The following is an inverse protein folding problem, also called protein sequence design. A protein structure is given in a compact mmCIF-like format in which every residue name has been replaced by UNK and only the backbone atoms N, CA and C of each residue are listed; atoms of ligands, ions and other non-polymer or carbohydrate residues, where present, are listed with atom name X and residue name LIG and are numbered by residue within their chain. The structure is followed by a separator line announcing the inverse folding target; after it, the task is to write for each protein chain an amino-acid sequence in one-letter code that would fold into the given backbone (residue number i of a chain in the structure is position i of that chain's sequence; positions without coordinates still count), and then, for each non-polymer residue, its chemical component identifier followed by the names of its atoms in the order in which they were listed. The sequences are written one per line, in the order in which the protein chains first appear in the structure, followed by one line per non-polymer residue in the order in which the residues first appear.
data_IF_191985984372
#
_entry.id   IF_191985984372
#
_cell.length_a   1.000
_cell.length_b   1.000
_cell.length_c   1.000
_cell.angle_alpha   90.00
_cell.angle_beta   90.00
_cell.angle_gamma   90.00
#
_symmetry.space_group_name_H-M   'P 1'
#
loop_
_entity.id
_entity.type
_entity.pdbx_description
1 polymer ?
#
# COMPACT_ATOMS: atom_id res chain seq x y z
N UNK A 1 39.19 -1.45 31.32
CA UNK A 1 37.92 -2.56 30.76
C UNK A 1 37.82 -2.59 29.53
N UNK A 2 37.64 -3.13 28.26
CA UNK A 2 38.10 -2.85 27.26
C UNK A 2 36.50 -2.67 26.12
N UNK A 3 35.74 -3.01 27.15
CA UNK A 3 33.88 -2.67 26.65
C UNK A 3 33.18 -2.54 27.49
N UNK A 4 31.95 -1.71 27.44
CA UNK A 4 31.02 -1.11 28.21
C UNK A 4 29.94 -1.92 28.59
N UNK A 5 30.49 -3.14 29.75
CA UNK A 5 28.98 -4.19 30.64
C UNK A 5 27.90 -3.33 30.81
N UNK A 6 26.78 -3.76 30.06
CA UNK A 6 25.73 -3.16 30.26
C UNK A 6 24.64 -4.17 31.01
N UNK A 7 25.15 -5.56 30.87
CA UNK A 7 24.13 -5.95 31.56
C UNK A 7 25.51 -7.72 31.86
N UNK A 8 24.92 -8.24 32.62
CA UNK A 8 25.34 -9.53 33.46
C UNK A 8 24.33 -10.87 33.65
N UNK A 9 23.79 -11.45 32.62
CA UNK A 9 23.29 -12.63 32.80
C UNK A 9 23.50 -13.66 33.83
N UNK A 10 23.39 -13.99 35.09
CA UNK A 10 23.94 -15.04 35.96
C UNK A 10 22.28 -15.99 36.15
N UNK A 11 22.54 -16.99 35.32
CA UNK A 11 21.01 -17.85 34.99
C UNK A 11 21.60 -19.23 36.45
N UNK A 12 20.87 -19.08 37.47
CA UNK A 12 20.85 -19.95 38.62
C UNK A 12 19.95 -20.83 38.53
N UNK A 13 19.41 -21.13 37.47
CA UNK A 13 17.86 -22.19 37.43
C UNK A 13 18.36 -23.31 37.81
N UNK A 14 17.00 -24.13 38.57
CA UNK A 14 17.29 -25.16 38.42
C UNK A 14 16.99 -26.72 37.28
N UNK A 15 17.11 -26.12 36.29
CA UNK A 15 16.47 -26.45 35.16
C UNK A 15 17.43 -25.54 33.58
N UNK A 16 17.74 -27.25 33.12
CA UNK A 16 18.97 -26.70 31.38
C UNK A 16 18.00 -26.49 30.91
N UNK A 17 18.06 -25.69 30.12
CA UNK A 17 17.25 -25.85 28.33
C UNK A 17 17.35 -27.50 27.82
N UNK A 18 16.37 -27.77 27.63
CA UNK A 18 16.25 -29.35 26.91
C UNK A 18 16.38 -30.40 28.03
N UNK A 19 16.66 -30.23 29.19
CA UNK A 19 17.12 -30.99 30.23
C UNK A 19 16.42 -31.65 30.74
N UNK A 20 16.22 -32.40 32.30
CA UNK A 20 15.14 -32.74 32.89
C UNK A 20 15.17 -32.25 34.21
N UNK A 21 13.70 -32.02 34.73
CA UNK A 21 13.23 -31.27 35.62
C UNK A 21 14.20 -31.36 37.07
N UNK A 22 14.88 -30.39 37.29
CA UNK A 22 15.73 -30.40 38.89
C UNK A 22 17.18 -30.31 38.76
N UNK A 23 17.56 -30.88 37.44
CA UNK A 23 19.06 -30.77 37.21
C UNK A 23 19.34 -29.36 37.24
N UNK A 24 20.34 -28.96 38.42
CA UNK A 24 20.98 -28.15 38.09
C UNK A 24 22.26 -27.90 37.35
N UNK A 25 21.87 -26.46 36.47
CA UNK A 25 22.94 -26.21 34.85
C UNK A 25 23.09 -24.65 34.95
N UNK A 26 23.95 -24.26 36.24
CA UNK A 26 24.68 -22.78 36.47
C UNK A 26 25.10 -22.25 35.35
N UNK A 27 24.80 -21.40 35.04
CA UNK A 27 25.81 -20.36 33.16
C UNK A 27 25.39 -18.81 33.63
N UNK A 28 26.59 -18.24 33.22
CA UNK A 28 26.49 -17.04 32.93
C UNK A 28 27.19 -16.43 32.39
N UNK A 29 26.07 -15.64 31.36
CA UNK A 29 26.83 -15.05 30.19
C UNK A 29 26.81 -13.31 30.37
N UNK A 30 27.85 -12.77 29.57
CA UNK A 30 27.96 -11.15 29.71
C UNK A 30 27.51 -10.06 28.65
N UNK A 31 26.90 -9.70 28.02
CA UNK A 31 26.82 -8.80 27.33
C UNK A 31 27.02 -7.25 27.55
N UNK A 32 27.60 -6.99 26.50
CA UNK A 32 28.35 -6.02 26.18
C UNK A 32 27.42 -5.05 24.64
N UNK A 33 27.86 -3.39 25.56
CA UNK A 33 27.03 -2.93 24.13
C UNK A 33 29.03 -2.53 23.42
N UNK A 34 28.63 -2.32 22.27
CA UNK A 34 29.31 -1.74 21.14
C UNK A 34 29.12 -1.10 20.18
N UNK A 35 29.42 0.05 19.64
CA UNK A 35 29.01 0.74 18.47
C UNK A 35 29.86 -0.05 16.88
N UNK A 36 29.14 0.10 15.75
CA UNK A 36 29.95 0.12 14.91
C UNK A 36 29.16 0.31 13.65
N UNK A 37 30.15 -0.28 12.46
CA UNK A 37 29.74 0.77 11.03
C UNK A 37 29.48 -0.17 10.30
N UNK A 38 28.42 -0.10 9.55
CA UNK A 38 28.52 -1.46 8.67
C UNK A 38 27.98 -0.42 7.14
N UNK A 39 28.89 -1.14 6.12
CA UNK A 39 28.68 -0.67 4.46
C UNK A 39 27.70 -1.69 4.29
N UNK A 40 26.51 -1.47 4.23
CA UNK A 40 25.25 -2.07 3.54
C UNK A 40 25.61 -2.19 2.11
N UNK A 41 25.22 -2.94 1.27
CA UNK A 41 24.95 -3.20 -0.24
C UNK A 41 23.24 -3.56 -0.48
N UNK A 42 22.37 -2.35 -0.80
CA UNK A 42 21.14 -2.07 -0.92
C UNK A 42 20.76 -2.79 -2.46
N UNK A 43 19.60 -3.20 -2.50
CA UNK A 43 19.02 -3.45 -3.46
C UNK A 43 17.19 -3.75 -3.60
N UNK A 44 16.58 -3.33 -4.51
CA UNK A 44 15.15 -3.18 -4.83
C UNK A 44 14.64 -4.46 -5.36
N UNK A 45 14.24 -5.38 -4.81
CA UNK A 45 13.30 -6.20 -6.18
C UNK A 45 12.34 -6.45 -5.70
N UNK A 46 11.13 -5.93 -7.00
CA UNK A 46 9.24 -6.21 -6.51
C UNK A 46 9.19 -5.49 -5.42
N UNK A 47 9.87 -3.92 -5.24
CA UNK A 47 9.56 -3.41 -3.91
C UNK A 47 9.62 -4.37 -2.77
N UNK A 48 10.85 -5.18 -2.60
CA UNK A 48 11.22 -5.47 -1.76
C UNK A 48 12.85 -4.94 -1.36
N UNK A 49 13.18 -4.62 -0.35
CA UNK A 49 14.37 -3.86 0.31
C UNK A 49 15.03 -4.88 0.95
N UNK A 50 16.27 -5.34 -0.39
CA UNK A 50 17.33 -6.16 0.22
C UNK A 50 18.66 -5.77 0.19
N UNK A 51 19.08 -5.62 1.86
CA UNK A 51 20.16 -5.32 2.29
C UNK A 51 21.56 -6.31 2.71
N UNK A 52 22.61 -6.48 2.54
CA UNK A 52 23.26 -7.31 2.86
C UNK A 52 24.53 -6.28 3.31
N UNK A 53 25.49 -6.91 4.82
CA UNK A 53 26.00 -6.39 5.00
C UNK A 53 27.94 -6.94 4.68
N UNK A 54 28.45 -6.26 3.69
CA UNK A 54 29.77 -6.34 3.05
C UNK A 54 30.71 -6.26 4.12
N UNK A 55 30.83 -4.43 4.57
CA UNK A 55 31.65 -4.72 5.52
C UNK A 55 31.23 -3.91 6.48
N UNK A 56 31.22 -4.65 8.11
CA UNK A 56 31.37 -3.86 9.48
C UNK A 56 32.88 -3.87 10.43
N UNK A 57 32.74 -2.58 10.82
CA UNK A 57 33.82 -2.19 11.79
C UNK A 57 33.51 -1.87 13.13
N UNK A 58 33.79 -2.29 14.15
CA UNK A 58 33.34 -2.38 15.16
C UNK A 58 34.76 -0.67 16.42
N UNK A 59 33.99 -0.29 17.25
CA UNK A 59 34.74 0.39 18.28
C UNK A 59 34.84 0.07 19.22
N UNK A 60 35.68 -0.46 19.63
CA UNK A 60 36.55 -0.99 20.99
C UNK A 60 36.36 0.22 22.56
N UNK A 61 36.08 1.24 22.18
CA UNK A 61 36.74 2.73 22.77
C UNK A 61 35.59 2.85 24.41
N UNK A 62 36.02 2.86 25.47
CA UNK A 62 35.05 2.76 26.40
C UNK A 62 35.20 4.50 26.96
N UNK A 63 33.66 4.44 27.01
CA UNK A 63 32.97 6.27 27.54
C UNK A 63 33.10 5.83 29.04
N UNK A 64 34.09 6.83 29.73
CA UNK A 64 34.66 6.39 31.29
C UNK A 64 34.42 7.63 31.85
N UNK A 65 33.58 8.12 32.98
CA UNK A 65 33.28 9.33 33.76
C UNK A 65 34.77 9.64 33.69
N UNK A 66 35.85 9.32 34.42
CA UNK A 66 37.28 9.75 34.44
C UNK A 66 37.66 10.62 33.73
N UNK A 67 37.38 10.34 32.21
CA UNK A 67 38.26 11.54 31.32
C UNK A 67 37.35 13.27 31.23
N UNK A 68 38.60 13.55 31.40
CA UNK A 68 38.46 15.39 31.43
C UNK A 68 37.81 15.97 30.29
N UNK A 69 37.72 14.99 29.22
CA UNK A 69 36.92 16.21 28.00
C UNK A 69 36.19 14.89 27.46
N UNK A 70 35.19 14.52 27.19
CA UNK A 70 34.17 14.12 26.28
C UNK A 70 34.26 13.83 25.15
N UNK A 71 35.30 14.00 24.05
CA UNK A 71 35.29 14.25 22.83
C UNK A 71 34.65 12.80 22.05
N UNK A 72 33.86 12.99 20.86
CA UNK A 72 33.23 12.51 20.18
C UNK A 72 34.32 11.29 19.61
N UNK A 73 33.47 9.94 19.81
CA UNK A 73 34.52 8.49 19.29
C UNK A 73 34.02 8.87 17.62
N UNK A 74 34.98 8.60 16.54
CA UNK A 74 35.02 8.23 15.54
C UNK A 74 35.65 6.55 14.89
N UNK A 75 34.00 6.11 13.97
CA UNK A 75 34.57 5.41 13.43
C UNK A 75 34.82 5.08 12.35
N UNK A 76 35.68 4.84 11.17
CA UNK A 76 35.82 4.98 9.98
C UNK A 76 34.81 3.77 9.33
N UNK A 77 34.38 4.01 7.99
CA UNK A 77 33.44 3.13 7.31
C UNK A 77 35.14 2.13 6.20
N UNK A 78 34.41 1.73 5.38
CA UNK A 78 35.53 0.84 4.20
C UNK A 78 36.62 1.51 3.43
N UNK A 79 35.77 2.74 3.72
CA UNK A 79 36.63 4.07 2.52
C UNK A 79 37.21 4.96 3.88
N UNK A 80 38.64 4.75 3.82
CA UNK A 80 39.24 5.78 4.94
C UNK A 80 39.06 7.28 4.98
N UNK A 81 38.02 7.59 3.87
CA UNK A 81 37.60 8.98 3.40
C UNK A 81 36.71 9.18 4.93
N UNK A 82 35.83 8.63 5.26
CA UNK A 82 34.44 9.01 5.74
C UNK A 82 34.91 8.04 7.23
N UNK A 83 34.85 9.35 8.11
CA UNK A 83 34.27 8.97 9.61
C UNK A 83 33.14 9.24 10.40
N UNK A 84 32.49 8.54 11.10
CA UNK A 84 31.33 8.76 11.76
C UNK A 84 31.82 9.19 13.14
N UNK A 85 30.97 10.27 13.75
CA UNK A 85 31.43 10.72 15.16
C UNK A 85 30.28 9.85 16.29
N UNK A 86 30.22 9.57 17.22
CA UNK A 86 29.65 9.42 18.02
C UNK A 86 29.72 10.02 19.25
N UNK A 87 28.87 10.76 20.16
CA UNK A 87 29.74 11.70 20.81
C UNK A 87 29.10 10.94 22.05
N UNK A 88 30.03 10.99 22.86
CA UNK A 88 30.45 9.86 24.04
C UNK A 88 29.46 10.32 25.55
N UNK A 89 28.80 11.51 25.38
CA UNK A 89 27.55 11.51 26.32
C UNK A 89 26.37 10.57 25.62
N UNK A 90 26.04 10.58 24.49
CA UNK A 90 25.27 9.71 24.07
C UNK A 90 25.81 8.18 24.61
N UNK A 91 26.85 7.79 24.46
CA UNK A 91 27.10 6.10 24.83
C UNK A 91 27.46 6.39 26.40
N UNK A 92 27.47 6.86 27.16
CA UNK A 92 27.20 7.56 28.53
C UNK A 92 25.56 7.14 28.88
N UNK A 93 25.67 7.81 28.37
CA UNK A 93 23.90 8.09 28.57
C UNK A 93 23.37 6.62 28.47
N UNK A 94 23.09 5.39 27.43
CA UNK A 94 22.72 4.48 26.75
C UNK A 94 23.28 3.58 27.58
N UNK A 95 24.14 3.39 28.25
CA UNK A 95 25.17 2.42 29.48
C UNK A 95 24.60 2.40 30.74
N UNK A 96 24.19 3.84 31.10
CA UNK A 96 23.46 4.07 32.31
C UNK A 96 22.14 3.26 32.03
N UNK A 97 20.94 4.01 30.97
CA UNK A 97 20.27 3.57 30.56
C UNK A 97 19.70 2.01 30.18
N UNK A 98 20.95 1.49 29.69
CA UNK A 98 21.13 -0.32 29.80
C UNK A 98 20.95 -0.86 31.34
N UNK A 99 22.44 -0.13 31.80
CA UNK A 99 22.43 -0.60 33.11
C UNK A 99 21.33 -0.39 34.56
N UNK A 100 20.46 0.27 34.08
CA UNK A 100 19.58 0.41 34.59
C UNK A 100 17.89 -0.71 34.45
N UNK A 101 17.64 -0.55 33.11
CA UNK A 101 16.93 -1.28 32.62
C UNK A 101 17.22 -2.89 32.67
N UNK A 102 18.62 -3.24 32.47
CA UNK A 102 18.50 -4.54 32.78
C UNK A 102 19.28 -4.93 34.35
N UNK A 103 18.99 -3.36 35.29
CA UNK A 103 18.67 -3.78 36.89
C UNK A 103 18.60 -5.71 37.34
N UNK A 104 19.38 -6.20 38.48
CA UNK A 104 19.13 -7.41 38.43
C UNK A 104 17.74 -7.80 39.20
N UNK A 105 17.14 -8.61 38.84
CA UNK A 105 15.53 -9.26 38.79
C UNK A 105 15.55 -10.63 39.45
N UNK A 106 14.71 -10.90 40.08
CA UNK A 106 14.48 -12.64 40.15
C UNK A 106 13.15 -12.91 39.26
N UNK A 107 13.26 -14.10 38.96
CA UNK A 107 12.18 -15.41 38.98
C UNK A 107 12.23 -16.21 39.95
N UNK A 108 10.91 -16.37 40.51
CA UNK A 108 10.94 -17.39 41.34
C UNK A 108 9.44 -18.17 41.48
N UNK A 109 9.75 -19.35 41.46
CA UNK A 109 8.34 -20.13 42.21
C UNK A 109 7.78 -20.74 43.17
N UNK A 110 8.30 -19.78 44.48
CA UNK A 110 7.86 -19.91 45.59
C UNK A 110 6.28 -19.57 45.93
N UNK A 111 6.35 -20.80 46.43
CA UNK A 111 4.10 -20.45 47.03
C UNK A 111 3.84 -18.88 47.75
N UNK A 112 4.78 -18.75 48.69
CA UNK A 112 4.97 -17.49 49.24
C UNK A 112 5.06 -16.26 48.37
N UNK A 113 5.38 -15.87 47.45
CA UNK A 113 5.71 -15.37 46.34
C UNK A 113 4.57 -15.13 45.58
N UNK A 114 4.14 -15.82 44.84
CA UNK A 114 2.91 -15.77 44.31
C UNK A 114 1.76 -15.74 44.89
N UNK A 115 1.47 -15.92 46.02
CA UNK A 115 0.20 -15.65 46.72
C UNK A 115 0.41 -14.13 47.25
N UNK A 116 1.43 -13.02 46.66
CA UNK A 116 1.23 -11.98 47.51
C UNK A 116 0.56 -10.99 46.51
N UNK A 117 -0.17 -10.19 46.31
CA UNK A 117 -1.02 -8.76 46.18
C UNK A 117 0.24 -8.73 45.47
N UNK A 118 -0.07 -8.30 44.13
CA UNK A 118 0.84 -7.33 43.06
C UNK A 118 0.34 -6.43 43.16
N UNK A 119 1.26 -5.07 43.68
CA UNK A 119 1.06 -3.74 44.46
C UNK A 119 1.91 -2.85 43.75
N UNK A 120 2.79 -3.38 43.53
CA UNK A 120 4.02 -2.53 41.78
C UNK A 120 3.39 -2.99 40.65
N UNK A 121 3.33 -1.85 39.58
CA UNK A 121 2.72 -2.41 38.60
C UNK A 121 3.98 -3.30 37.64
N UNK A 122 5.40 -3.23 37.75
CA UNK A 122 6.29 -3.71 37.36
C UNK A 122 6.29 -5.57 37.55
N UNK A 123 5.37 -5.95 38.52
CA UNK A 123 5.73 -7.82 39.22
C UNK A 123 4.58 -8.23 37.72
N UNK A 124 5.41 -9.30 37.48
CA UNK A 124 4.53 -10.43 36.66
C UNK A 124 4.15 -11.85 37.30
N UNK A 125 2.82 -12.26 37.52
CA UNK A 125 2.85 -13.46 37.92
C UNK A 125 1.94 -13.96 36.00
N UNK A 126 3.06 -15.41 35.85
CA UNK A 126 2.46 -15.85 34.51
C UNK A 126 2.68 -17.73 34.73
N UNK A 127 1.67 -17.92 34.39
CA UNK A 127 1.52 -19.50 34.25
C UNK A 127 2.12 -19.97 33.05
N UNK A 128 3.61 -20.34 33.14
CA UNK A 128 3.79 -20.90 31.39
C UNK A 128 3.78 -22.22 31.52
N UNK A 129 3.60 -22.15 30.01
CA UNK A 129 2.80 -24.00 29.56
C UNK A 129 4.41 -23.96 28.35
N UNK A 130 5.74 -23.40 29.02
CA UNK A 130 6.83 -23.93 28.12
C UNK A 130 8.08 -24.61 28.81
N UNK A 131 7.87 -25.88 28.02
CA UNK A 131 8.63 -27.14 27.89
C UNK A 131 9.11 -27.65 29.57
N UNK A 132 9.94 -27.94 30.39
CA UNK A 132 10.28 -28.56 31.15
C UNK A 132 10.13 -27.28 32.68
N UNK A 133 9.53 -26.12 31.97
CA UNK A 133 9.44 -24.92 33.26
C UNK A 133 8.04 -24.42 32.98
N UNK A 134 7.39 -25.10 32.70
CA UNK A 134 5.80 -24.95 33.06
C UNK A 134 5.50 -25.05 34.51
N UNK A 135 4.15 -23.91 34.49
CA UNK A 135 3.65 -23.38 35.79
C UNK A 135 3.88 -22.13 36.37
N UNK A 136 3.55 -21.69 37.37
CA UNK A 136 3.55 -19.95 38.20
C UNK A 136 4.72 -20.22 38.47
N UNK A 137 4.98 -18.66 37.64
CA UNK A 137 6.96 -18.19 38.42
C UNK A 137 6.07 -16.88 38.22
N UNK A 138 6.87 -16.32 38.99
CA UNK A 138 6.62 -14.87 39.79
C UNK A 138 7.88 -14.11 39.11
N UNK A 139 7.81 -13.33 38.60
CA UNK A 139 8.87 -12.40 37.70
C UNK A 139 9.14 -10.99 38.53
N UNK A 140 9.67 -10.74 38.87
CA UNK A 140 9.97 -9.31 39.33
C UNK A 140 10.20 -8.40 38.45
N UNK A 141 10.57 -8.28 36.79
CA UNK A 141 10.21 -7.46 36.04
C UNK A 141 9.99 -8.34 34.57
N UNK A 142 9.11 -7.57 33.75
CA UNK A 142 8.68 -7.98 32.14
C UNK A 142 10.63 -8.55 31.29
N UNK A 143 10.98 -7.60 31.97
CA UNK A 143 12.34 -8.09 30.99
C UNK A 143 12.91 -9.39 31.39
N UNK A 144 13.10 -9.72 33.20
CA UNK A 144 12.89 -11.18 33.53
C UNK A 144 12.45 -12.41 32.87
N UNK A 145 11.39 -11.88 32.71
CA UNK A 145 10.54 -12.22 32.10
C UNK A 145 10.98 -12.77 30.62
N UNK A 146 10.73 -12.16 29.83
CA UNK A 146 11.18 -12.41 28.13
C UNK A 146 12.60 -13.24 28.59
N UNK A 147 13.85 -12.73 28.93
CA UNK A 147 14.56 -13.28 28.80
C UNK A 147 14.76 -15.12 29.46
N UNK A 148 13.55 -15.44 30.37
CA UNK A 148 13.57 -16.34 30.84
C UNK A 148 12.77 -17.44 29.76
N UNK A 149 11.74 -16.54 29.27
CA UNK A 149 10.61 -17.43 27.86
C UNK A 149 11.85 -17.55 26.71
N UNK A 150 12.87 -16.23 26.38
CA UNK A 150 13.59 -16.91 25.47
C UNK A 150 14.34 -17.87 25.56
N UNK A 151 15.11 -18.00 26.40
CA UNK A 151 16.03 -18.96 26.95
C UNK A 151 15.41 -20.59 26.80
N UNK A 152 13.77 -20.59 27.69
CA UNK A 152 13.83 -22.25 27.16
C UNK A 152 12.72 -22.38 26.12
N UNK A 153 12.16 -21.49 25.47
CA UNK A 153 11.59 -21.19 23.78
C UNK A 153 11.85 -21.81 23.07
N UNK A 154 13.70 -21.03 22.60
CA UNK A 154 14.60 -21.46 21.42
C UNK A 154 16.07 -21.41 22.22
N UNK A 155 16.24 -22.14 21.12
CA UNK A 155 18.16 -23.04 21.54
C UNK A 155 18.89 -21.44 21.83
N UNK A 156 18.26 -20.87 20.64
CA UNK A 156 19.47 -19.80 20.34
C UNK A 156 18.55 -18.36 21.27
N UNK A 157 17.41 -18.32 21.73
CA UNK A 157 16.44 -16.97 22.28
C UNK A 157 16.94 -16.00 22.79
N UNK A 158 18.12 -15.86 23.62
CA UNK A 158 18.86 -14.86 24.24
C UNK A 158 19.53 -14.13 22.56
N UNK A 159 20.69 -15.11 21.99
CA UNK A 159 21.10 -14.37 20.85
C UNK A 159 20.15 -13.36 20.02
N UNK A 160 18.88 -13.96 19.87
CA UNK A 160 17.92 -13.33 18.56
C UNK A 160 17.15 -12.24 19.32
N UNK A 161 17.16 -12.53 20.54
CA UNK A 161 16.55 -10.97 21.59
C UNK A 161 17.63 -9.99 21.39
N UNK A 162 19.17 -10.12 21.94
CA UNK A 162 20.13 -9.21 21.43
C UNK A 162 20.22 -8.81 20.37
N UNK A 163 19.75 -9.75 19.34
CA UNK A 163 19.95 -9.13 17.73
C UNK A 163 19.11 -8.14 17.50
N UNK A 164 17.60 -8.56 17.97
CA UNK A 164 16.45 -7.97 18.22
C UNK A 164 16.86 -6.41 18.71
N UNK A 165 17.27 -6.50 20.04
CA UNK A 165 17.42 -4.72 20.76
C UNK A 165 18.59 -4.69 19.83
N UNK A 166 19.32 -4.63 19.34
CA UNK A 166 20.51 -4.00 18.67
C UNK A 166 20.03 -3.29 17.43
N UNK A 167 19.01 -4.16 16.61
CA UNK A 167 18.31 -3.77 15.68
C UNK A 167 17.50 -2.58 15.80
N UNK A 168 16.62 -2.51 17.02
CA UNK A 168 15.64 -1.44 17.14
C UNK A 168 16.26 -0.40 17.54
N UNK A 169 17.54 -0.23 18.66
CA UNK A 169 18.16 0.88 18.95
C UNK A 169 19.07 1.33 18.05
N UNK A 170 19.27 0.26 16.75
CA UNK A 170 19.83 1.17 15.31
C UNK A 170 18.79 2.24 14.78
N UNK A 171 17.71 0.89 14.63
CA UNK A 171 16.65 2.19 14.14
C UNK A 171 16.43 3.18 14.62
N UNK A 172 16.30 3.17 15.87
CA UNK A 172 15.89 4.73 16.50
C UNK A 172 16.96 5.79 16.11
N UNK A 173 18.06 5.33 16.30
CA UNK A 173 19.56 6.39 16.13
C UNK A 173 19.46 6.56 14.94
N UNK A 174 19.04 6.28 13.59
CA UNK A 174 18.95 6.33 12.41
C UNK A 174 17.25 7.41 11.98
N UNK A 175 16.06 7.37 13.43
CA UNK A 175 15.07 8.03 12.44
C UNK A 175 15.31 9.15 13.83
N UNK A 176 16.28 9.55 14.64
CA UNK A 176 16.20 11.03 15.45
C UNK A 176 17.25 11.63 14.45
N UNK A 177 17.47 13.03 14.72
CA UNK A 177 17.83 13.87 13.68
C UNK A 177 19.45 13.73 13.92
N UNK A 178 20.02 12.61 13.26
CA UNK A 178 21.46 12.45 12.85
C UNK A 178 22.42 13.02 12.27
N UNK A 179 23.48 12.82 12.15
CA UNK A 179 24.27 13.45 11.00
C UNK A 179 24.09 13.15 9.39
N UNK A 180 24.16 13.57 8.70
CA UNK A 180 23.56 13.49 7.20
C UNK A 180 24.89 12.99 6.41
N UNK A 181 24.89 11.79 6.14
CA UNK A 181 26.06 10.65 5.31
C UNK A 181 25.32 11.16 3.72
N UNK A 182 26.70 11.01 3.35
CA UNK A 182 26.86 11.26 1.69
C UNK A 182 26.27 9.58 1.16
N UNK A 183 25.18 9.19 0.63
CA UNK A 183 25.01 8.02 -0.10
C UNK A 183 23.89 8.08 -1.25
N UNK A 184 23.26 6.73 -1.17
CA UNK A 184 22.35 6.45 -2.59
C UNK A 184 21.07 6.67 -1.45
N UNK A 185 19.90 7.60 -1.21
CA UNK A 185 18.67 7.67 -0.71
C UNK A 185 18.03 7.08 -1.94
N UNK A 186 17.47 5.75 -1.54
CA UNK A 186 15.84 5.52 -2.43
C UNK A 186 14.74 6.24 -1.88
N UNK A 187 14.09 6.56 -2.83
CA UNK A 187 12.30 7.13 -2.39
C UNK A 187 11.46 6.54 -3.34
N UNK A 188 10.37 6.52 -2.47
CA UNK A 188 9.50 5.84 -3.35
C UNK A 188 8.66 6.65 -4.50
N UNK A 189 8.89 6.15 -5.28
CA UNK A 189 8.26 6.60 -7.00
C UNK A 189 6.68 5.50 -7.67
N UNK A 190 5.77 6.55 -7.58
CA UNK A 190 4.91 5.45 -7.68
C UNK A 190 4.53 5.04 -9.52
N UNK A 191 5.17 3.92 -9.95
CA UNK A 191 4.94 3.40 -11.12
C UNK A 191 3.19 3.20 -11.70
N UNK A 192 2.52 4.04 -12.58
CA UNK A 192 1.17 3.84 -13.35
C UNK A 192 1.40 2.81 -14.55
N UNK A 193 0.63 2.00 -14.28
CA UNK A 193 0.39 0.12 -14.94
C UNK A 193 -1.07 0.82 -15.86
N UNK A 194 -0.49 1.42 -17.34
CA UNK A 194 -1.78 2.02 -18.55
C UNK A 194 -2.26 0.26 -18.97
N UNK A 195 -3.21 -0.08 -18.38
CA UNK A 195 -3.98 -1.32 -19.63
C UNK A 195 -4.57 -0.66 -20.80
N UNK A 196 -3.69 -0.70 -21.80
CA UNK A 196 -4.11 -0.20 -22.74
C UNK A 196 -5.41 -1.11 -23.57
N UNK A 197 -5.92 -2.43 -22.71
CA UNK A 197 -6.81 -3.02 -23.08
C UNK A 197 -8.38 -2.72 -22.98
N UNK A 198 -8.57 -1.64 -21.89
CA UNK A 198 -9.28 -0.88 -22.20
C UNK A 198 -9.88 -0.07 -23.09
N UNK A 199 -9.15 0.04 -23.72
CA UNK A 199 -9.03 1.34 -24.90
C UNK A 199 -9.37 0.97 -26.41
N UNK A 200 -9.57 -0.91 -26.09
CA UNK A 200 -10.04 -2.10 -27.15
C UNK A 200 -11.91 -1.65 -27.58
N UNK A 201 -12.30 -1.64 -26.29
CA UNK A 201 -13.85 -1.51 -26.33
C UNK A 201 -14.44 -0.02 -27.14
N UNK A 202 -13.90 1.36 -26.33
CA UNK A 202 -14.35 2.28 -27.09
C UNK A 202 -14.03 2.51 -28.57
N UNK A 203 -12.61 1.97 -28.79
CA UNK A 203 -12.25 1.94 -30.69
C UNK A 203 -13.65 1.18 -30.98
N UNK A 204 -13.50 -0.13 -30.38
CA UNK A 204 -14.51 -1.26 -31.16
C UNK A 204 -15.88 0.09 -31.47
N UNK A 205 -16.37 0.55 -30.56
CA UNK A 205 -17.77 0.65 -30.68
C UNK A 205 -17.49 2.24 -32.15
N UNK A 206 -16.64 3.34 -31.92
CA UNK A 206 -16.71 3.98 -32.74
C UNK A 206 -16.39 3.75 -33.96
N UNK A 207 -15.23 2.38 -34.80
CA UNK A 207 -15.47 1.12 -35.66
C UNK A 207 -16.93 0.98 -36.19
N UNK A 208 -17.49 0.07 -35.06
CA UNK A 208 -18.86 -0.57 -35.95
C UNK A 208 -19.56 0.77 -35.74
N UNK A 209 -19.79 1.85 -35.02
CA UNK A 209 -20.87 3.08 -35.33
C UNK A 209 -20.26 3.45 -37.10
N UNK A 210 -19.46 4.10 -37.17
CA UNK A 210 -19.28 4.84 -38.59
C UNK A 210 -18.99 3.72 -39.67
N UNK A 211 -19.15 2.45 -39.44
CA UNK A 211 -19.46 1.10 -40.54
C UNK A 211 -20.95 0.93 -40.66
N UNK A 212 -21.86 0.99 -39.66
CA UNK A 212 -23.54 1.06 -39.33
C UNK A 212 -23.80 2.12 -40.29
N UNK A 213 -23.48 3.56 -40.01
CA UNK A 213 -23.40 4.50 -40.21
C UNK A 213 -23.39 4.98 -42.18
N UNK A 214 -22.25 4.16 -42.39
CA UNK A 214 -22.02 4.40 -43.81
C UNK A 214 -22.69 3.50 -44.60
N UNK A 215 -23.35 2.01 -43.97
CA UNK A 215 -23.65 1.41 -44.31
C UNK A 215 -25.34 1.97 -44.75
N UNK A 216 -26.23 2.49 -43.55
CA UNK A 216 -27.30 3.37 -43.50
C UNK A 216 -27.31 4.04 -44.71
N UNK A 217 -26.34 4.72 -44.90
CA UNK A 217 -26.37 6.35 -45.95
C UNK A 217 -26.40 5.32 -47.51
N UNK A 218 -25.82 4.33 -47.67
CA UNK A 218 -25.45 3.37 -48.88
C UNK A 218 -26.43 2.98 -49.32
N UNK A 219 -27.14 2.04 -48.13
CA UNK A 219 -28.77 1.70 -48.32
C UNK A 219 -29.35 2.98 -48.63
N UNK A 220 -29.67 4.13 -48.08
CA UNK A 220 -30.37 4.53 -48.40
C UNK A 220 -30.19 5.14 -49.97
N UNK A 221 -28.77 5.61 -50.34
CA UNK A 221 -28.98 6.23 -51.45
C UNK A 221 -28.90 4.87 -52.98
N UNK A 222 -28.70 3.65 -52.79
CA UNK A 222 -29.68 2.61 -53.05
C UNK A 222 -30.63 2.27 -53.47
N UNK A 223 -31.59 2.48 -52.37
CA UNK A 223 -32.97 2.21 -52.84
C UNK A 223 -33.78 3.69 -53.02
N UNK A 224 -33.20 5.02 -53.71
CA UNK A 224 -33.45 5.96 -53.62
C UNK A 224 -34.38 6.57 -53.28
N UNK A 225 -34.44 6.45 -51.65
CA UNK A 225 -35.66 6.94 -50.93
C UNK A 225 -35.76 8.48 -50.84
N UNK A 226 -36.52 8.97 -51.77
CA UNK A 226 -37.73 9.98 -51.53
C UNK A 226 -37.39 10.69 -50.36
N UNK A 227 -36.82 12.32 -50.50
CA UNK A 227 -37.23 12.65 -48.52
C UNK A 227 -39.11 13.10 -48.85
N UNK A 228 -39.77 12.45 -48.77
CA UNK A 228 -40.89 12.80 -48.06
C UNK A 228 -41.46 12.73 -46.91
N UNK A 229 -40.41 12.52 -45.94
CA UNK A 229 -40.95 12.16 -44.51
C UNK A 229 -41.43 13.83 -43.94
N UNK A 230 -41.46 15.36 -44.70
CA UNK A 230 -41.76 16.44 -43.87
C UNK A 230 -42.85 17.03 -45.29
N UNK A 231 -43.32 16.43 -46.34
CA UNK A 231 -44.38 16.86 -47.16
C UNK A 231 -45.55 16.91 -46.51
N UNK A 232 -46.40 18.15 -46.01
CA UNK A 232 -47.39 18.15 -46.05
C UNK A 232 -48.45 18.03 -47.31
N UNK A 233 -47.56 18.49 -48.60
CA UNK A 233 -48.21 17.68 -50.11
C UNK A 233 -48.50 16.30 -50.29
N UNK A 234 -47.94 15.64 -49.58
CA UNK A 234 -48.14 14.16 -49.68
C UNK A 234 -49.77 13.33 -49.20
N UNK A 235 -50.33 14.64 -48.11
CA UNK A 235 -51.16 14.00 -47.44
C UNK A 235 -52.24 14.73 -47.81
N UNK A 236 -52.07 16.18 -49.03
CA UNK A 236 -52.85 17.20 -49.64
C UNK A 236 -53.30 16.11 -50.89
N UNK A 237 -52.44 15.48 -51.84
CA UNK A 237 -52.53 14.79 -52.76
C UNK A 237 -53.59 13.75 -52.77
N UNK A 238 -53.45 12.98 -51.69
CA UNK A 238 -54.65 11.90 -51.67
C UNK A 238 -56.04 12.49 -51.22
N UNK A 239 -55.72 13.81 -50.89
CA UNK A 239 -57.73 14.83 -50.97
C UNK A 239 -58.06 14.98 -52.14
N UNK A 240 -57.10 15.31 -53.26
CA UNK A 240 -58.38 15.80 -54.66
C UNK A 240 -58.53 15.14 -55.47
N UNK A 241 -59.21 15.24 -56.30
CA UNK A 241 -60.19 14.61 -57.17
C UNK A 241 -59.11 14.13 -58.40
N UNK A 242 -59.64 12.71 -59.47
CA UNK A 242 -59.38 11.97 -59.68
C UNK A 242 -58.13 12.53 -61.15
N UNK A 243 -58.97 13.67 -61.50
CA UNK A 243 -58.17 14.40 -62.61
C UNK A 243 -56.73 15.64 -62.11
N UNK A 244 -56.92 15.65 -61.02
CA UNK A 244 -55.73 16.89 -60.29
C UNK A 244 -54.88 15.75 -59.92
N UNK A 245 -55.21 14.47 -59.02
CA UNK A 245 -54.16 13.81 -58.66
C UNK A 245 -53.49 12.86 -59.57
N UNK A 246 -54.03 12.90 -61.08
CA UNK A 246 -53.19 12.40 -62.23
C UNK A 246 -52.23 13.36 -62.36
N UNK A 247 -52.35 14.47 -62.73
CA UNK A 247 -51.28 15.34 -63.49
C UNK A 247 -50.53 15.64 -62.10
N UNK A 248 -50.95 15.52 -60.68
CA UNK A 248 -49.80 15.62 -59.94
C UNK A 248 -48.41 14.33 -59.49
N UNK A 249 -49.86 12.94 -59.90
CA UNK A 249 -48.48 12.25 -60.34
C UNK A 249 -47.25 11.65 -61.21
N UNK A 250 -48.11 12.44 -62.25
CA UNK A 250 -47.04 12.18 -63.45
C UNK A 250 -45.68 13.33 -63.69
N UNK A 251 -45.96 14.09 -62.61
CA UNK A 251 -44.44 14.74 -61.84
C UNK A 251 -43.50 14.07 -61.68
N UNK A 252 -42.22 13.74 -61.51
CA UNK A 252 -41.22 12.89 -61.17
C UNK A 252 -39.83 13.80 -60.66
N UNK A 253 -40.66 14.59 -59.15
CA UNK A 253 -40.28 15.37 -58.74
C UNK A 253 -41.08 15.91 -57.31
N UNK A 254 -40.46 15.76 -56.29
CA UNK A 254 -41.33 17.09 -54.81
C UNK A 254 -41.06 18.24 -55.25
N UNK A 255 -40.23 18.86 -56.06
CA UNK A 255 -39.20 20.23 -56.51
C UNK A 255 -40.86 20.66 -57.53
N UNK A 256 -41.17 20.20 -58.47
CA UNK A 256 -42.01 20.41 -59.23
C UNK A 256 -43.27 19.92 -59.45
N UNK A 257 -43.73 19.23 -58.68
CA UNK A 257 -45.13 18.93 -57.67
C UNK A 257 -45.34 20.20 -56.89
N UNK A 258 -44.76 20.36 -56.36
CA UNK A 258 -44.39 21.59 -55.37
C UNK A 258 -45.01 23.65 -56.67
N UNK A 259 -44.18 23.12 -57.21
CA UNK A 259 -44.66 24.17 -57.68
C UNK A 259 -45.63 24.43 -58.75
N UNK A 260 -45.82 23.13 -59.42
CA UNK A 260 -47.39 23.12 -59.84
C UNK A 260 -48.86 23.15 -59.05
N UNK A 261 -48.39 22.02 -57.87
CA UNK A 261 -49.38 22.74 -56.34
C UNK A 261 -49.61 24.21 -56.11
N UNK A 262 -48.96 25.00 -56.39
CA UNK A 262 -49.21 26.58 -56.35
C UNK A 262 -50.13 26.97 -57.23
N UNK A 263 -50.08 26.24 -58.76
CA UNK A 263 -50.22 26.97 -59.63
C UNK A 263 -52.25 26.33 -59.71
N UNK A 264 -52.62 25.52 -59.06
CA UNK A 264 -53.86 24.81 -59.13
C UNK A 264 -54.53 25.70 -58.18
N UNK A 265 -55.61 26.26 -58.41
CA UNK A 265 -56.61 26.97 -57.53
C UNK A 265 -57.86 26.06 -57.30
N UNK A 266 -58.17 25.56 -56.00
CA UNK A 266 -59.18 24.76 -55.99
C UNK A 266 -60.50 25.46 -54.87
N UNK A 267 -61.51 25.13 -54.90
CA UNK A 267 -62.57 25.50 -54.35
C UNK A 267 -63.29 23.99 -53.80
N UNK A 268 -63.84 24.36 -52.08
CA UNK A 268 -63.97 23.51 -51.38
C UNK A 268 -65.54 23.21 -51.32
N UNK A 269 -66.24 21.68 -51.84
CA UNK A 269 -67.39 21.68 -52.11
C UNK A 269 -68.14 20.58 -50.93
N UNK A 270 -69.17 20.66 -50.80
CA UNK A 270 -70.02 19.10 -49.62
C UNK A 270 -70.49 18.09 -50.39
N UNK A 271 -69.58 17.39 -50.50
CA UNK A 271 -70.24 15.61 -51.01
C UNK A 271 -71.02 15.21 -50.29
N UNK A 272 -71.31 14.41 -51.01
CA UNK A 272 -72.69 13.51 -50.30
C UNK A 272 -72.10 13.05 -48.57
N UNK A 273 -72.43 12.95 -47.86
CA UNK A 273 -72.01 12.26 -46.70
C UNK A 273 -71.08 13.24 -45.38
N UNK A 274 -71.63 14.69 -46.10
CA UNK A 274 -70.20 15.64 -45.02
C UNK A 274 -68.92 15.93 -45.17
N UNK A 275 -68.49 15.03 -46.16
CA UNK A 275 -67.27 14.85 -46.51
C UNK A 275 -66.84 16.38 -47.50
N UNK A 276 -66.09 17.41 -47.06
CA UNK A 276 -65.78 18.19 -48.05
C UNK A 276 -64.37 18.08 -49.04
N UNK A 277 -64.87 17.88 -50.41
CA UNK A 277 -63.80 17.42 -51.36
C UNK A 277 -63.07 18.68 -52.12
N UNK A 278 -62.22 18.87 -52.42
CA UNK A 278 -61.45 19.89 -52.99
C UNK A 278 -61.52 19.39 -54.42
N UNK A 279 -62.38 20.42 -55.21
CA UNK A 279 -62.37 20.54 -56.69
C UNK A 279 -61.73 21.52 -57.38
N UNK A 280 -61.40 21.18 -58.58
CA UNK A 280 -60.68 22.02 -59.36
C UNK A 280 -61.57 23.53 -60.06
N UNK A 281 -60.98 24.32 -60.20
CA UNK A 281 -62.23 25.48 -60.40
C UNK A 281 -62.54 25.61 -61.69
N UNK A 282 -61.25 24.95 -62.73
CA UNK A 282 -62.01 25.37 -64.38
C UNK A 282 -63.37 24.32 -63.98
N UNK A 283 -63.52 23.13 -63.95
CA UNK A 283 -65.05 22.00 -63.84
C UNK A 283 -66.23 22.61 -63.58
N UNK A 284 -66.53 23.97 -63.95
CA UNK A 284 -67.82 24.98 -63.51
C UNK A 284 -68.19 25.56 -64.84
#
# INVERSE_FOLDING_TARGET
MSFSTIMKIVFMGTEKQGGIAGDLAPWARQCTLQACVQTLNSSIVNGELRETIVHAKTNDTVATATQKSLEPIYISGESRKESYPIDMKVMMGMRSWFSDLFRNGSASRNEEVINKNITTPDNVIVNLTVGISSGETFFDTDIVQAFYWNYYEFPTGIDMLMNDLATSVTISFRSFNGSNVTGIAHTVESYIHVEWSFLTVPLLTILLTILFLGAVIYQTYRYKASLWKSSVLATLVHGLDGSARERLEDLDGLREQRKEAKAVKVHLNEGDGGLLRLSNYDDI
#
